data_IF_158599392063
#
_entry.id   IF_158599392063
#
_cell.length_a   1.000
_cell.length_b   1.000
_cell.length_c   1.000
_cell.angle_alpha   90.00
_cell.angle_beta   90.00
_cell.angle_gamma   90.00
#
_symmetry.space_group_name_H-M   'P 1'
#
loop_
_entity.id
_entity.type
_entity.pdbx_description
1 polymer ?
#
# COMPACT_ATOMS: atom_id res chain seq x y z
N UNK A 1 -19.57 -30.64 -18.50
CA UNK A 1 -20.91 -29.59 -18.10
C UNK A 1 -19.64 -28.86 -16.97
N UNK A 2 -19.76 -29.91 -15.45
CA UNK A 2 -18.94 -28.70 -14.11
C UNK A 2 -17.64 -28.64 -14.64
N UNK A 3 -16.98 -29.52 -15.15
CA UNK A 3 -15.50 -29.17 -15.61
C UNK A 3 -15.37 -27.88 -16.59
N UNK A 4 -16.38 -27.16 -17.48
CA UNK A 4 -16.42 -26.64 -18.67
C UNK A 4 -17.06 -24.95 -17.82
N UNK A 5 -18.11 -25.28 -16.76
CA UNK A 5 -18.08 -24.27 -15.90
C UNK A 5 -17.30 -23.60 -14.98
N UNK A 6 -16.63 -25.03 -14.38
CA UNK A 6 -15.50 -24.37 -13.56
C UNK A 6 -14.32 -22.67 -14.52
N UNK A 7 -14.00 -24.01 -15.93
CA UNK A 7 -12.77 -22.72 -16.62
C UNK A 7 -13.78 -21.68 -17.01
N UNK A 8 -14.87 -21.19 -17.34
CA UNK A 8 -15.30 -20.10 -17.36
C UNK A 8 -15.08 -19.26 -16.67
N UNK A 9 -16.25 -19.58 -15.43
CA UNK A 9 -15.80 -18.78 -14.16
C UNK A 9 -14.63 -18.61 -13.95
N UNK A 10 -13.03 -18.97 -13.90
CA UNK A 10 -11.99 -19.02 -14.18
C UNK A 10 -11.59 -17.60 -14.92
N UNK A 11 -11.53 -18.34 -16.22
CA UNK A 11 -11.53 -17.06 -17.28
C UNK A 11 -12.02 -15.80 -16.98
N UNK A 12 -13.60 -15.80 -16.47
CA UNK A 12 -14.09 -14.51 -16.18
C UNK A 12 -13.32 -13.34 -15.01
N UNK A 13 -12.49 -14.19 -14.19
CA UNK A 13 -12.10 -13.69 -13.24
C UNK A 13 -10.26 -13.52 -13.67
N UNK A 14 -10.00 -14.26 -14.82
CA UNK A 14 -8.69 -13.68 -15.39
C UNK A 14 -9.04 -12.31 -16.31
N UNK A 15 -10.30 -12.12 -16.93
CA UNK A 15 -10.72 -11.22 -17.92
C UNK A 15 -10.60 -10.15 -16.87
N UNK A 16 -11.54 -9.77 -15.76
CA UNK A 16 -11.05 -8.40 -14.67
C UNK A 16 -9.82 -8.58 -14.79
N UNK A 17 -8.88 -9.74 -13.99
CA UNK A 17 -7.91 -8.84 -13.63
C UNK A 17 -7.14 -8.72 -14.67
N UNK A 18 -6.92 -9.23 -15.87
CA UNK A 18 -5.78 -8.74 -17.10
C UNK A 18 -6.45 -6.91 -17.75
N UNK A 19 -7.82 -6.76 -17.38
CA UNK A 19 -8.49 -5.75 -18.09
C UNK A 19 -7.87 -4.76 -16.84
N UNK A 20 -7.89 -4.74 -15.28
CA UNK A 20 -7.24 -3.72 -14.93
C UNK A 20 -5.75 -3.62 -14.41
N UNK A 21 -5.04 -4.45 -14.90
CA UNK A 21 -3.62 -4.55 -14.80
C UNK A 21 -3.12 -4.18 -16.21
N UNK A 22 -3.13 -4.30 -17.46
CA UNK A 22 -3.93 -3.42 -18.28
C UNK A 22 -3.59 -1.99 -18.36
N UNK A 23 -4.76 -1.99 -18.32
CA UNK A 23 -4.82 -0.37 -17.83
C UNK A 23 -4.08 0.54 -17.18
N UNK A 24 -3.20 -0.66 -16.03
CA UNK A 24 -2.54 0.39 -14.84
C UNK A 24 -0.77 0.14 -15.49
N UNK A 25 -0.92 -0.40 -16.27
CA UNK A 25 0.26 -0.70 -16.75
C UNK A 25 0.52 0.06 -17.78
N UNK A 26 -0.47 0.27 -18.89
CA UNK A 26 -0.65 1.51 -19.77
C UNK A 26 -1.01 3.06 -19.12
N UNK A 27 -1.63 3.36 -18.25
CA UNK A 27 -1.74 4.43 -17.22
C UNK A 27 0.31 4.24 -16.27
N UNK A 28 1.09 3.59 -16.05
CA UNK A 28 2.21 3.88 -15.26
C UNK A 28 3.34 4.35 -16.73
N UNK A 29 3.03 3.84 -17.57
CA UNK A 29 3.97 4.28 -18.77
C UNK A 29 3.75 5.64 -19.04
N UNK A 30 2.58 5.98 -19.46
CA UNK A 30 2.04 7.43 -19.91
C UNK A 30 2.28 8.55 -18.58
N UNK A 31 2.10 7.95 -17.55
CA UNK A 31 2.53 9.00 -16.37
C UNK A 31 3.80 9.02 -15.81
N UNK A 32 4.71 8.24 -16.19
CA UNK A 32 5.61 8.09 -16.01
C UNK A 32 6.60 9.67 -17.25
N UNK A 33 5.55 9.07 -18.15
CA UNK A 33 5.97 10.04 -19.90
C UNK A 33 5.81 11.49 -19.59
N UNK A 34 4.59 12.23 -18.96
CA UNK A 34 4.32 13.13 -17.98
C UNK A 34 4.46 14.03 -17.20
N UNK A 35 5.02 13.08 -16.12
CA UNK A 35 5.71 13.59 -14.65
C UNK A 35 7.06 13.74 -14.35
N UNK A 36 7.86 12.81 -15.44
CA UNK A 36 9.61 12.32 -15.12
C UNK A 36 10.01 13.74 -14.41
N UNK A 37 10.22 14.72 -15.22
CA UNK A 37 10.92 15.63 -15.16
C UNK A 37 10.59 16.54 -14.01
N UNK A 38 8.97 16.63 -13.25
CA UNK A 38 8.60 17.15 -12.42
C UNK A 38 8.49 16.69 -11.03
N UNK A 39 8.35 15.32 -10.52
CA UNK A 39 8.42 14.75 -9.00
C UNK A 39 8.99 13.55 -9.45
N UNK A 40 10.71 13.46 -8.78
CA UNK A 40 11.31 12.37 -8.65
C UNK A 40 10.73 11.03 -7.95
N UNK A 41 10.08 11.67 -6.58
CA UNK A 41 9.29 10.13 -6.21
C UNK A 41 8.50 9.31 -6.74
N UNK A 42 7.89 9.89 -7.81
CA UNK A 42 6.57 10.02 -8.39
C UNK A 42 7.59 9.34 -9.60
N UNK A 43 8.29 9.47 -10.07
CA UNK A 43 9.09 8.49 -11.04
C UNK A 43 9.19 6.87 -10.37
N UNK A 44 10.15 7.23 -9.36
CA UNK A 44 10.53 5.90 -8.31
C UNK A 44 9.00 5.42 -8.16
N UNK A 45 8.06 5.77 -7.75
CA UNK A 45 6.63 5.05 -7.25
C UNK A 45 6.49 4.51 -8.50
N UNK A 46 6.36 4.77 -10.15
CA UNK A 46 5.88 4.56 -10.94
C UNK A 46 6.95 3.73 -11.67
N UNK A 47 8.08 3.36 -11.55
CA UNK A 47 8.98 1.97 -11.70
C UNK A 47 9.04 0.91 -10.77
N UNK A 48 8.85 1.21 -9.78
CA UNK A 48 8.34 -0.02 -8.50
C UNK A 48 6.59 -0.69 -9.15
N UNK A 49 5.62 -0.01 -9.27
CA UNK A 49 4.74 0.03 -9.40
C UNK A 49 4.43 -0.80 -11.80
N UNK A 50 5.61 -0.38 -12.15
CA UNK A 50 6.11 -1.22 -13.40
C UNK A 50 6.03 -2.54 -13.10
N UNK A 51 7.63 -2.53 -12.30
CA UNK A 51 8.35 -3.58 -12.00
C UNK A 51 7.21 -5.03 -11.35
N UNK A 52 6.13 -4.62 -10.65
CA UNK A 52 5.36 -5.05 -9.42
C UNK A 52 4.26 -5.91 -10.44
N UNK A 53 3.80 -5.27 -11.20
CA UNK A 53 2.54 -5.62 -11.80
C UNK A 53 3.33 -6.28 -12.81
N UNK A 54 4.70 -6.00 -13.62
CA UNK A 54 5.82 -7.14 -14.43
C UNK A 54 6.10 -9.00 -14.24
N UNK A 55 6.08 -8.58 -12.92
CA UNK A 55 6.04 -10.19 -12.09
C UNK A 55 5.05 -10.47 -11.91
N UNK A 56 3.89 -9.53 -11.34
CA UNK A 56 2.32 -10.11 -11.23
C UNK A 56 1.71 -10.61 -12.63
N UNK A 57 2.28 -9.93 -13.81
CA UNK A 57 1.48 -10.50 -14.71
C UNK A 57 2.18 -12.00 -15.45
N UNK A 58 3.91 -12.03 -15.06
CA UNK A 58 4.26 -13.59 -15.62
C UNK A 58 3.43 -14.47 -14.99
N UNK A 59 3.05 -14.26 -13.28
CA UNK A 59 1.77 -15.01 -12.96
C UNK A 59 0.83 -15.41 -13.58
N UNK A 60 0.65 -14.52 -13.75
CA UNK A 60 -1.05 -14.38 -14.53
C UNK A 60 -1.23 -15.06 -15.81
N UNK A 61 -0.03 -14.78 -16.55
CA UNK A 61 -0.14 -15.58 -17.49
C UNK A 61 0.52 -16.98 -18.03
N UNK A 62 1.66 -17.35 -16.73
CA UNK A 62 1.49 -18.81 -16.58
C UNK A 62 -0.10 -19.22 -15.92
N UNK A 63 -0.47 -18.87 -15.16
CA UNK A 63 -1.57 -19.52 -14.72
C UNK A 63 -2.96 -19.73 -15.08
N UNK A 64 -2.75 -18.60 -16.52
CA UNK A 64 -3.70 -18.70 -17.71
C UNK A 64 -3.70 -19.58 -18.58
N UNK A 65 -2.33 -20.52 -18.40
CA UNK A 65 -2.09 -21.05 -19.71
C UNK A 65 -2.29 -22.64 -19.15
N UNK A 66 -2.07 -22.54 -17.90
CA UNK A 66 -2.42 -23.72 -16.97
C UNK A 66 -3.75 -23.95 -16.97
N UNK A 67 -4.69 -23.07 -17.21
CA UNK A 67 -6.33 -23.25 -16.64
C UNK A 67 -6.64 -23.86 -18.19
N UNK A 68 -6.05 -22.64 -19.65
CA UNK A 68 -6.04 -23.12 -21.04
C UNK A 68 -5.70 -24.41 -21.12
N UNK A 69 -4.90 -25.11 -20.77
CA UNK A 69 -4.84 -26.67 -20.89
C UNK A 69 -5.43 -27.41 -20.33
N UNK A 70 -6.43 -27.32 -19.17
CA UNK A 70 -7.45 -28.22 -18.66
C UNK A 70 -8.74 -27.57 -19.20
N UNK A 71 -9.45 -26.35 -19.69
CA UNK A 71 -10.26 -25.81 -20.94
C UNK A 71 -10.10 -26.94 -22.21
N UNK A 72 -9.01 -26.75 -22.51
CA UNK A 72 -8.40 -27.75 -24.22
C UNK A 72 -8.52 -29.09 -23.68
N UNK A 73 -8.68 -30.28 -22.92
CA UNK A 73 -8.55 -31.16 -22.53
C UNK A 73 -9.88 -31.87 -23.03
N UNK A 74 -11.23 -30.77 -22.82
CA UNK A 74 -12.37 -30.79 -22.86
C UNK A 74 -12.69 -31.31 -24.78
N UNK A 75 -12.03 -30.71 -25.43
CA UNK A 75 -11.72 -30.50 -26.94
C UNK A 75 -11.80 -31.86 -27.73
N UNK A 76 -11.62 -32.78 -26.96
CA UNK A 76 -11.84 -33.92 -27.30
C UNK A 76 -13.51 -34.58 -27.67
N UNK A 77 -14.42 -34.48 -26.44
CA UNK A 77 -15.48 -35.02 -26.49
C UNK A 77 -16.42 -33.10 -26.59
N UNK A 78 -15.92 -32.29 -26.61
CA UNK A 78 -16.84 -30.74 -27.25
C UNK A 78 -16.15 -30.59 -28.71
N UNK A 79 -17.08 -30.29 -29.45
CA UNK A 79 -16.85 -29.56 -30.78
C UNK A 79 -16.81 -28.41 -30.40
N UNK A 80 -17.58 -27.34 -30.05
CA UNK A 80 -17.17 -26.10 -29.86
C UNK A 80 -16.08 -25.97 -28.98
N UNK A 81 -15.54 -26.40 -27.95
CA UNK A 81 -13.98 -26.05 -27.40
C UNK A 81 -13.16 -26.18 -27.88
N UNK A 82 -13.27 -27.18 -29.08
CA UNK A 82 -12.49 -27.80 -30.03
C UNK A 82 -12.12 -26.37 -31.01
N UNK A 83 -13.34 -26.22 -31.58
CA UNK A 83 -13.51 -24.95 -32.74
C UNK A 83 -12.67 -23.76 -32.08
N UNK A 84 -12.95 -23.55 -30.91
CA UNK A 84 -12.34 -22.69 -30.34
C UNK A 84 -10.94 -22.43 -29.96
N UNK A 85 -10.39 -23.64 -29.72
CA UNK A 85 -9.15 -23.91 -29.28
C UNK A 85 -8.16 -23.76 -30.32
N UNK A 86 -9.04 -24.01 -31.55
CA UNK A 86 -8.57 -23.80 -33.28
C UNK A 86 -8.05 -22.81 -33.13
N UNK A 87 -9.70 -21.80 -33.69
CA UNK A 87 -9.19 -20.56 -33.72
C UNK A 87 -8.24 -19.84 -32.95
N UNK A 88 -8.24 -20.14 -31.67
CA UNK A 88 -7.19 -19.24 -30.78
C UNK A 88 -5.47 -19.78 -30.81
N UNK A 89 -5.32 -20.96 -31.47
CA UNK A 89 -3.87 -21.75 -31.56
C UNK A 89 -2.93 -20.83 -31.97
N UNK A 90 -2.93 -19.45 -32.77
CA UNK A 90 -2.03 -19.22 -33.57
C UNK A 90 -1.76 -17.36 -31.82
N UNK A 91 -2.75 -17.27 -31.39
CA UNK A 91 -2.04 -16.39 -30.31
C UNK A 91 -1.19 -16.89 -28.98
N UNK A 92 -2.00 -18.58 -29.32
CA UNK A 92 -1.32 -19.16 -27.68
C UNK A 92 -0.22 -19.38 -27.96
N UNK A 93 0.12 -20.04 -29.67
CA UNK A 93 1.75 -20.04 -30.03
C UNK A 93 2.21 -19.09 -29.72
N UNK A 94 2.22 -17.70 -30.00
CA UNK A 94 2.95 -16.45 -29.85
C UNK A 94 3.19 -16.27 -28.69
N UNK A 95 2.42 -16.95 -27.22
CA UNK A 95 2.96 -16.91 -26.10
C UNK A 95 3.52 -17.80 -25.49
N UNK A 96 3.33 -19.19 -25.86
CA UNK A 96 4.73 -20.54 -25.85
C UNK A 96 5.83 -19.96 -26.52
N UNK A 97 6.04 -19.25 -27.46
CA UNK A 97 7.44 -19.05 -27.94
C UNK A 97 8.67 -18.36 -26.60
N UNK A 98 7.52 -17.98 -26.14
CA UNK A 98 8.78 -16.95 -24.35
C UNK A 98 8.76 -18.40 -23.37
N UNK A 99 9.84 -19.41 -23.99
CA UNK A 99 10.10 -20.77 -23.17
C UNK A 99 10.09 -19.74 -21.47
N UNK A 100 10.87 -19.05 -20.98
CA UNK A 100 11.15 -18.85 -19.71
C UNK A 100 10.19 -18.34 -19.02
N UNK A 101 9.27 -18.00 -19.62
CA UNK A 101 8.09 -17.84 -18.59
C UNK A 101 8.23 -18.69 -17.10
N UNK A 102 7.64 -19.88 -17.29
CA UNK A 102 7.90 -20.67 -16.08
C UNK A 102 8.69 -20.65 -15.19
N UNK A 103 9.93 -20.60 -15.73
CA UNK A 103 11.30 -20.60 -14.90
C UNK A 103 11.61 -19.34 -14.56
N UNK A 104 10.83 -18.08 -15.07
CA UNK A 104 11.18 -16.86 -14.53
C UNK A 104 9.86 -16.48 -13.37
N UNK A 105 9.12 -17.17 -13.61
CA UNK A 105 7.73 -17.36 -12.56
C UNK A 105 8.58 -17.88 -11.26
N UNK A 106 8.92 -19.54 -11.42
CA UNK A 106 9.23 -20.06 -10.34
C UNK A 106 10.26 -18.98 -9.48
N UNK A 107 11.66 -18.49 -9.98
CA UNK A 107 12.48 -18.12 -9.35
C UNK A 107 12.04 -16.63 -8.53
N UNK A 108 11.08 -15.67 -9.30
CA UNK A 108 11.49 -14.76 -8.84
C UNK A 108 10.30 -14.39 -8.28
N UNK A 109 8.78 -15.08 -8.90
CA UNK A 109 7.85 -14.58 -7.42
C UNK A 109 7.45 -15.89 -6.94
N UNK A 110 8.01 -17.05 -7.16
CA UNK A 110 7.23 -18.29 -5.93
C UNK A 110 8.53 -18.92 -5.29
N UNK A 111 9.89 -18.44 -5.24
CA UNK A 111 10.99 -18.79 -4.93
C UNK A 111 11.61 -17.91 -3.84
N UNK A 112 11.23 -16.25 -4.11
CA UNK A 112 11.78 -15.18 -3.69
C UNK A 112 13.21 -15.22 -4.13
N UNK A 113 13.62 -14.87 -5.24
CA UNK A 113 15.25 -14.70 -5.94
C UNK A 113 16.13 -16.32 -5.65
N UNK A 114 15.29 -17.45 -5.66
CA UNK A 114 16.40 -18.36 -5.57
C UNK A 114 15.32 -19.72 -6.34
N UNK A 115 16.61 -20.27 -6.66
CA UNK A 115 16.12 -21.65 -7.39
C UNK A 115 15.97 -22.85 -6.51
N UNK A 116 15.13 -23.66 -6.88
CA UNK A 116 14.90 -24.69 -6.11
C UNK A 116 15.85 -25.94 -5.92
N UNK A 117 16.86 -25.96 -6.90
CA UNK A 117 17.91 -26.91 -7.06
C UNK A 117 19.13 -25.93 -6.14
N UNK A 118 19.24 -24.43 -6.27
CA UNK A 118 20.45 -23.92 -5.81
C UNK A 118 20.23 -22.87 -4.35
N UNK A 119 19.37 -23.25 -3.71
CA UNK A 119 18.89 -23.07 -2.54
C UNK A 119 19.50 -21.54 -1.84
N UNK A 120 21.04 -21.84 -1.93
CA UNK A 120 21.69 -20.66 -1.51
C UNK A 120 22.53 -19.54 -2.01
N UNK A 121 22.00 -19.75 -3.17
CA UNK A 121 22.25 -18.64 -4.13
C UNK A 121 20.87 -17.37 -4.54
N UNK A 122 21.48 -16.45 -4.20
CA UNK A 122 20.08 -15.29 -4.74
C UNK A 122 20.65 -15.75 -6.40
N UNK A 123 19.30 -15.72 -6.93
CA UNK A 123 18.96 -15.55 -8.44
C UNK A 123 19.29 -14.13 -8.95
N UNK A 124 20.22 -13.22 -9.69
CA UNK A 124 19.77 -11.78 -10.12
C UNK A 124 18.89 -11.57 -11.35
N UNK A 125 18.05 -10.56 -11.25
CA UNK A 125 17.17 -9.99 -12.16
C UNK A 125 17.48 -10.42 -13.07
N UNK A 126 18.66 -9.91 -13.50
CA UNK A 126 19.82 -9.70 -14.81
C UNK A 126 19.77 -11.05 -15.58
N UNK A 127 19.68 -12.19 -14.56
CA UNK A 127 19.88 -13.56 -15.15
C UNK A 127 18.94 -13.75 -16.43
N UNK A 128 17.44 -13.50 -15.74
CA UNK A 128 16.28 -13.42 -16.78
C UNK A 128 16.21 -12.50 -17.71
N UNK A 129 16.60 -10.87 -17.28
CA UNK A 129 15.95 -9.90 -17.95
C UNK A 129 17.35 -10.07 -19.47
N UNK A 130 18.27 -10.39 -19.27
CA UNK A 130 19.42 -11.06 -20.10
C UNK A 130 18.90 -11.83 -21.10
N UNK A 131 17.85 -13.77 -21.08
CA UNK A 131 17.62 -14.47 -21.12
C UNK A 131 16.87 -14.36 -22.14
N UNK A 132 17.23 -14.46 -23.83
CA UNK A 132 16.61 -14.52 -24.61
C UNK A 132 15.21 -15.25 -25.10
N UNK A 133 15.14 -16.33 -23.88
CA UNK A 133 13.88 -17.36 -23.50
C UNK A 133 13.24 -16.46 -22.92
N UNK A 134 13.08 -15.01 -22.00
CA UNK A 134 12.57 -14.54 -20.71
C UNK A 134 11.70 -13.02 -21.33
N UNK A 135 10.87 -12.74 -21.06
CA UNK A 135 10.24 -11.68 -21.19
C UNK A 135 11.22 -10.37 -20.99
N UNK A 136 11.27 -9.47 -20.81
CA UNK A 136 12.34 -8.56 -20.86
C UNK A 136 12.07 -7.18 -20.81
N UNK A 137 10.59 -6.43 -20.91
CA UNK A 137 10.16 -5.17 -21.35
C UNK A 137 8.43 -5.60 -20.87
N UNK A 138 7.71 -4.44 -20.38
CA UNK A 138 6.32 -4.22 -19.78
C UNK A 138 6.13 -4.11 -20.91
N UNK A 139 6.22 -3.91 -22.20
CA UNK A 139 5.49 -4.06 -23.45
C UNK A 139 5.19 -5.45 -24.12
N UNK A 140 6.40 -6.26 -23.96
CA UNK A 140 6.39 -7.68 -23.94
C UNK A 140 5.03 -8.27 -23.21
N UNK A 141 5.32 -7.86 -22.13
CA UNK A 141 4.08 -8.79 -20.96
C UNK A 141 2.99 -7.71 -21.15
N UNK A 142 2.85 -6.29 -21.79
CA UNK A 142 1.63 -6.19 -22.41
C UNK A 142 1.03 -6.63 -23.72
N UNK A 143 1.48 -7.21 -24.09
CA UNK A 143 1.35 -7.97 -25.24
C UNK A 143 0.60 -9.45 -24.90
N UNK A 144 1.73 -10.15 -24.13
CA UNK A 144 1.53 -11.43 -23.54
C UNK A 144 -0.09 -11.30 -22.87
N UNK A 145 -0.45 -10.63 -22.23
CA UNK A 145 -1.50 -10.30 -21.56
C UNK A 145 -2.70 -9.98 -22.34
N UNK A 146 -2.70 -9.05 -22.73
CA UNK A 146 -3.48 -8.67 -24.06
C UNK A 146 -3.97 -9.93 -24.99
N UNK A 147 -2.93 -11.04 -25.13
CA UNK A 147 -3.19 -12.00 -25.95
C UNK A 147 -4.11 -13.06 -25.08
N UNK A 148 -3.50 -13.15 -24.04
CA UNK A 148 -4.39 -14.09 -23.01
C UNK A 148 -5.83 -13.32 -23.22
N UNK A 149 -5.91 -11.92 -22.56
CA UNK A 149 -7.64 -11.27 -22.52
C UNK A 149 -8.03 -11.52 -23.75
N UNK A 150 -7.54 -11.46 -25.32
CA UNK A 150 -8.41 -11.68 -26.41
C UNK A 150 -8.60 -13.17 -26.44
N UNK A 151 -7.61 -13.92 -25.77
CA UNK A 151 -8.58 -15.48 -25.69
C UNK A 151 -9.74 -15.76 -24.90
N UNK A 152 -9.49 -15.09 -23.62
CA UNK A 152 -10.51 -15.32 -22.98
C UNK A 152 -11.84 -14.57 -23.13
N UNK A 153 -12.14 -13.77 -24.53
CA UNK A 153 -12.77 -12.34 -25.09
C UNK A 153 -13.58 -13.83 -25.90
N UNK A 154 -12.86 -14.76 -26.65
CA UNK A 154 -13.13 -15.46 -27.73
C UNK A 154 -13.77 -16.53 -27.06
N UNK A 155 -13.69 -16.97 -25.99
CA UNK A 155 -14.35 -18.19 -25.57
C UNK A 155 -15.34 -17.79 -25.10
N UNK A 156 -15.34 -16.60 -23.86
CA UNK A 156 -16.54 -15.85 -23.60
C UNK A 156 -17.63 -16.02 -24.33
N UNK A 157 -17.72 -15.37 -26.07
CA UNK A 157 -18.66 -15.30 -26.65
C UNK A 157 -18.94 -16.43 -27.38
N UNK A 158 -17.93 -17.11 -27.59
CA UNK A 158 -18.85 -18.79 -27.67
C UNK A 158 -19.26 -19.32 -27.09
N UNK A 159 -19.02 -19.48 -25.53
CA UNK A 159 -20.00 -19.75 -24.42
C UNK A 159 -20.65 -18.94 -23.21
N UNK A 160 -21.62 -17.54 -24.01
CA UNK A 160 -21.72 -16.73 -23.33
C UNK A 160 -23.46 -17.72 -22.47
N UNK A 161 -23.93 -18.39 -22.87
CA UNK A 161 -25.26 -18.71 -22.15
C UNK A 161 -24.70 -19.59 -20.75
N UNK A 162 -23.66 -20.44 -21.37
CA UNK A 162 -22.65 -21.11 -20.22
C UNK A 162 -22.11 -20.71 -18.85
N UNK A 163 -21.33 -19.54 -19.56
CA UNK A 163 -20.85 -18.73 -18.46
C UNK A 163 -21.86 -18.42 -17.62
N UNK A 164 -22.79 -17.52 -18.05
CA UNK A 164 -23.90 -16.73 -17.52
C UNK A 164 -24.53 -17.67 -16.24
N UNK A 165 -24.94 -18.80 -16.66
CA UNK A 165 -25.19 -20.23 -15.71
C UNK A 165 -24.09 -20.27 -14.90
N UNK A 166 -22.57 -20.68 -15.67
CA UNK A 166 -21.94 -21.39 -14.24
C UNK A 166 -21.91 -19.30 -13.38
N UNK A 167 -21.97 -18.50 -13.93
CA UNK A 167 -22.04 -17.42 -12.82
C UNK A 167 -22.51 -17.40 -11.70
N UNK A 168 -23.90 -17.28 -12.21
CA UNK A 168 -25.36 -17.45 -11.31
C UNK A 168 -25.03 -18.30 -10.77
N UNK A 169 -24.55 -19.79 -10.71
CA UNK A 169 -23.87 -20.85 -10.25
C UNK A 169 -23.05 -21.15 -9.24
N UNK A 170 -22.05 -20.24 -9.16
CA UNK A 170 -21.03 -20.00 -8.61
C UNK A 170 -21.67 -19.04 -7.52
N UNK A 171 -22.08 -17.86 -7.96
CA UNK A 171 -22.87 -16.77 -6.67
C UNK A 171 -23.42 -17.04 -6.31
N UNK A 172 -24.16 -18.15 -6.32
CA UNK A 172 -25.50 -18.93 -5.63
C UNK A 172 -24.89 -20.22 -4.69
N UNK A 173 -23.47 -20.64 -4.92
CA UNK A 173 -22.69 -21.25 -3.74
C UNK A 173 -22.07 -20.50 -3.02
N UNK A 174 -21.99 -19.13 -3.18
CA UNK A 174 -21.08 -18.69 -2.25
C UNK A 174 -21.75 -18.21 -1.25
N UNK A 175 -21.27 -18.51 0.76
CA UNK A 175 -22.11 -18.39 1.93
C UNK A 175 -22.33 -16.26 1.48
N UNK A 176 -23.04 -15.84 1.93
CA UNK A 176 -23.07 -14.73 2.60
C UNK A 176 -22.56 -13.97 3.65
N UNK A 177 -21.18 -13.62 3.46
CA UNK A 177 -20.54 -13.33 4.82
C UNK A 177 -20.05 -11.81 4.96
N UNK A 178 -21.28 -10.74 4.34
CA UNK A 178 -20.88 -9.51 4.23
C UNK A 178 -21.21 -8.71 5.69
N UNK A 179 -21.99 -9.58 6.29
CA UNK A 179 -22.30 -9.39 8.00
C UNK A 179 -21.07 -10.50 9.12
N UNK A 180 -20.57 -11.17 8.48
CA UNK A 180 -19.25 -11.88 9.12
C UNK A 180 -18.03 -11.03 9.64
N UNK A 181 -18.24 -10.60 11.04
CA UNK A 181 -16.83 -9.37 11.47
C UNK A 181 -15.40 -9.67 10.76
N UNK A 182 -15.02 -9.07 10.28
CA UNK A 182 -13.58 -8.55 9.60
C UNK A 182 -12.72 -9.55 10.86
N UNK A 183 -11.88 -10.46 10.27
CA UNK A 183 -11.10 -11.33 11.52
C UNK A 183 -9.93 -10.37 11.46
N UNK A 184 -8.81 -10.06 12.65
CA UNK A 184 -7.83 -9.41 12.88
C UNK A 184 -7.83 -8.13 13.06
N UNK A 185 -7.17 -7.87 11.85
CA UNK A 185 -6.77 -6.03 11.55
C UNK A 185 -7.99 -5.77 10.47
N UNK A 186 -8.60 -5.15 10.84
CA UNK A 186 -9.83 -4.77 10.20
C UNK A 186 -9.89 -3.31 9.19
N UNK A 187 -8.52 -2.61 10.10
CA UNK A 187 -8.40 -1.04 9.36
C UNK A 187 -6.91 -0.90 9.15
N UNK A 188 -6.95 0.14 8.32
CA UNK A 188 -5.50 0.35 8.15
C UNK A 188 -4.48 1.24 9.03
N UNK A 189 -5.76 1.85 9.82
CA UNK A 189 -5.36 2.67 11.37
C UNK A 189 -4.74 1.47 12.10
N UNK A 190 -5.44 0.63 12.54
CA UNK A 190 -5.27 -0.34 13.47
C UNK A 190 -3.94 -1.39 12.87
N UNK A 191 -3.66 -1.57 11.81
CA UNK A 191 -2.37 -2.11 10.92
C UNK A 191 -1.02 -0.96 11.47
N UNK A 192 -1.26 0.38 10.99
CA UNK A 192 -0.55 1.17 12.14
C UNK A 192 0.30 1.11 13.25
N UNK A 193 -0.87 1.12 14.06
CA UNK A 193 -1.08 1.10 15.38
C UNK A 193 -0.49 -0.22 15.99
N UNK A 194 -0.66 -1.27 15.32
CA UNK A 194 -0.13 -2.91 15.78
C UNK A 194 1.43 -3.44 15.41
N UNK A 195 1.86 -2.32 13.65
CA UNK A 195 2.77 -2.30 13.44
C UNK A 195 3.76 -1.68 14.63
N UNK A 196 3.27 -0.23 14.70
CA UNK A 196 4.62 0.19 15.92
C UNK A 196 4.91 -0.43 16.98
N UNK A 197 3.63 -1.47 17.78
CA UNK A 197 3.83 -1.80 18.98
C UNK A 197 4.95 -3.00 19.21
N UNK A 198 4.70 -2.94 18.19
CA UNK A 198 5.75 -4.44 17.12
C UNK A 198 7.19 -3.75 17.09
N UNK A 199 7.14 -2.65 16.55
CA UNK A 199 8.73 -2.34 16.23
C UNK A 199 9.19 -1.51 17.32
N UNK A 200 8.27 -1.13 18.42
CA UNK A 200 9.09 -0.28 19.54
C UNK A 200 9.34 -1.40 20.26
N UNK A 201 9.04 -2.69 20.67
CA UNK A 201 9.00 -3.93 21.27
C UNK A 201 10.37 -4.47 20.96
N UNK A 202 11.19 -4.58 19.22
CA UNK A 202 12.06 -4.56 18.90
C UNK A 202 13.15 -3.30 18.69
N UNK A 203 13.12 -2.17 19.67
CA UNK A 203 14.03 -1.44 19.70
C UNK A 203 14.12 -0.71 18.33
N UNK A 204 13.27 -0.62 17.20
CA UNK A 204 13.00 -0.15 16.15
C UNK A 204 12.59 1.53 15.80
N UNK A 205 13.13 2.25 15.46
CA UNK A 205 12.32 3.51 15.90
C UNK A 205 10.93 3.39 14.86
N UNK A 206 9.53 4.19 15.29
CA UNK A 206 8.54 4.10 14.43
C UNK A 206 8.62 4.70 12.72
N UNK A 207 7.68 3.85 12.39
CA UNK A 207 7.81 4.42 10.66
C UNK A 207 6.72 4.92 10.36
N UNK A 208 5.92 5.18 10.90
CA UNK A 208 4.98 5.75 10.55
C UNK A 208 4.20 7.18 11.63
N UNK A 209 5.57 7.57 12.53
CA UNK A 209 5.32 9.07 12.63
C UNK A 209 5.18 10.17 12.56
N UNK A 210 5.43 10.34 11.32
CA UNK A 210 5.62 11.40 10.29
C UNK A 210 3.63 11.24 9.81
N UNK A 211 3.27 9.96 9.61
CA UNK A 211 2.23 10.04 8.89
C UNK A 211 0.80 10.89 10.52
N UNK A 212 1.54 9.94 11.79
CA UNK A 212 0.66 10.51 13.15
C UNK A 212 0.98 12.00 12.84
N UNK A 213 1.56 12.32 13.18
CA UNK A 213 1.97 14.16 13.10
C UNK A 213 1.07 14.40 12.06
N UNK A 214 0.57 14.14 10.94
CA UNK A 214 0.01 15.03 9.43
C UNK A 214 -1.74 14.06 10.39
N UNK A 215 -2.19 13.16 10.62
CA UNK A 215 -3.21 12.84 11.69
C UNK A 215 -3.58 13.46 12.41
N UNK A 216 -2.72 14.12 13.25
CA UNK A 216 -3.10 15.44 14.15
C UNK A 216 -3.58 16.17 13.81
N UNK A 217 -2.30 17.11 13.11
CA UNK A 217 -2.88 18.42 12.03
C UNK A 217 -3.93 18.19 11.30
N UNK A 218 -4.63 17.05 10.60
CA UNK A 218 -6.09 16.99 10.32
C UNK A 218 -7.13 17.17 11.42
N UNK A 219 -6.61 16.25 12.25
CA UNK A 219 -7.59 16.56 13.58
C UNK A 219 -7.43 17.83 14.05
N UNK A 220 -6.39 18.65 14.26
CA UNK A 220 -6.72 20.05 14.23
C UNK A 220 -7.28 21.44 13.52
N UNK A 221 -7.96 20.74 12.55
CA UNK A 221 -8.88 21.51 11.15
C UNK A 221 -10.05 21.27 11.42
N UNK A 222 -10.14 20.28 12.54
CA UNK A 222 -11.84 19.84 12.61
C UNK A 222 -11.97 20.21 13.59
N UNK A 223 -11.04 20.26 14.92
CA UNK A 223 -12.11 20.60 16.67
C UNK A 223 -12.58 21.62 16.34
N UNK A 224 -13.56 21.60 17.15
CA UNK A 224 -14.40 22.65 17.79
C UNK A 224 -13.71 24.20 18.83
N UNK A 225 -13.14 25.37 17.80
CA UNK A 225 -12.44 25.93 18.08
C UNK A 225 -12.98 27.17 19.03
N UNK A 226 -14.38 26.86 19.40
CA UNK A 226 -14.92 27.90 20.15
C UNK A 226 -15.01 27.50 21.35
N UNK A 227 -14.67 26.11 21.70
CA UNK A 227 -14.55 25.28 23.34
C UNK A 227 -12.80 25.42 23.80
N UNK A 228 -12.25 25.81 23.06
CA UNK A 228 -10.81 25.51 23.85
C UNK A 228 -10.53 26.50 24.45
N UNK A 229 -9.67 26.23 25.65
CA UNK A 229 -9.11 27.72 26.22
C UNK A 229 -8.31 28.82 25.91
N UNK A 230 -8.34 29.72 26.32
CA UNK A 230 -7.48 31.08 25.56
C UNK A 230 -6.16 30.58 25.46
N UNK A 231 -5.51 29.82 26.52
CA UNK A 231 -4.04 29.07 27.02
C UNK A 231 -3.96 28.46 25.92
N UNK A 232 -4.57 27.88 24.52
CA UNK A 232 -4.58 27.31 23.51
C UNK A 232 -4.43 28.53 22.22
N UNK A 233 -4.41 29.46 22.02
CA UNK A 233 -4.25 30.68 21.58
C UNK A 233 -3.23 30.42 20.80
N UNK A 234 -3.11 29.95 19.30
CA UNK A 234 -1.74 30.43 18.89
C UNK A 234 -1.35 31.75 18.59
N UNK A 235 -0.62 32.21 19.01
CA UNK A 235 -0.07 33.68 18.59
C UNK A 235 1.43 33.54 17.67
N UNK A 236 1.62 34.30 16.94
CA UNK A 236 2.46 34.38 15.97
C UNK A 236 4.28 35.16 16.84
N UNK A 237 4.87 34.01 16.11
CA UNK A 237 6.36 34.13 16.84
C UNK A 237 6.30 33.75 18.46
N UNK A 238 5.02 33.18 19.21
CA UNK A 238 5.13 31.84 19.77
C UNK A 238 5.05 30.45 20.31
N UNK A 239 6.08 30.36 21.27
CA UNK A 239 5.93 28.37 21.22
C UNK A 239 4.43 28.50 22.33
N UNK A 240 3.57 27.09 21.96
CA UNK A 240 2.77 26.89 22.99
C UNK A 240 2.91 25.91 23.69
N UNK A 241 3.08 25.79 25.15
CA UNK A 241 3.69 24.52 26.04
C UNK A 241 2.45 23.66 25.86
N UNK A 242 1.34 24.14 26.33
CA UNK A 242 0.14 23.11 26.73
C UNK A 242 -0.52 22.59 25.51
N UNK A 243 -0.44 22.94 24.25
CA UNK A 243 -0.30 21.66 22.88
C UNK A 243 0.73 20.93 22.68
N UNK A 244 1.66 21.04 23.88
CA UNK A 244 2.87 20.20 23.61
C UNK A 244 2.21 19.16 24.71
N UNK A 245 1.78 19.54 25.96
CA UNK A 245 1.09 18.48 26.63
C UNK A 245 -0.07 17.73 25.83
N UNK A 246 -0.54 18.51 25.48
CA UNK A 246 -1.79 17.63 24.57
C UNK A 246 -1.41 16.82 23.08
N UNK A 247 -0.50 17.51 22.67
CA UNK A 247 -0.07 16.19 21.74
C UNK A 247 0.84 14.74 22.38
N UNK A 248 1.63 15.44 23.43
CA UNK A 248 2.63 13.90 23.94
C UNK A 248 1.07 13.11 24.70
N UNK A 249 0.59 13.63 25.53
CA UNK A 249 -0.70 12.57 25.55
C UNK A 249 -1.47 11.81 24.22
N UNK A 250 -1.39 12.69 23.09
CA UNK A 250 -2.10 11.69 22.28
C UNK A 250 -1.19 10.80 21.88
N UNK A 251 0.31 11.53 21.54
CA UNK A 251 1.57 9.99 21.37
C UNK A 251 1.42 9.05 22.05
N UNK A 252 1.47 9.56 23.67
CA UNK A 252 1.43 8.30 24.69
C UNK A 252 -0.08 7.18 24.28
N UNK A 253 -0.90 7.78 24.38
CA UNK A 253 -2.13 7.18 24.33
C UNK A 253 -2.20 6.23 22.47
N UNK A 254 -1.25 6.46 21.46
CA UNK A 254 -1.10 5.74 20.73
C UNK A 254 0.41 4.44 20.70
N UNK A 255 0.93 4.52 22.05
CA UNK A 255 1.69 3.56 22.40
C UNK A 255 2.80 4.48 21.89
N UNK A 256 3.39 5.49 21.97
CA UNK A 256 4.74 6.10 21.77
C UNK A 256 5.54 6.66 22.45
N UNK A 257 7.13 5.91 22.95
CA UNK A 257 7.75 6.40 24.19
C UNK A 257 8.74 7.12 24.24
N UNK A 258 9.51 7.36 25.28
CA UNK A 258 10.53 7.83 24.89
C UNK A 258 10.40 9.65 24.50
N UNK A 259 9.21 10.16 25.30
CA UNK A 259 9.04 12.08 24.84
C UNK A 259 10.06 12.26 25.31
N UNK A 260 10.02 13.49 24.77
CA UNK A 260 11.36 14.66 25.66
C UNK A 260 10.50 15.12 25.64
N UNK A 261 10.44 16.29 26.87
CA UNK A 261 9.71 17.82 26.82
C UNK A 261 10.88 19.00 26.63
N UNK A 262 11.01 19.69 25.88
CA UNK A 262 11.92 20.71 25.82
C UNK A 262 11.53 22.12 26.28
N UNK A 263 12.41 22.82 26.77
CA UNK A 263 12.66 24.32 26.70
C UNK A 263 13.89 25.12 26.30
N UNK A 264 13.49 25.74 25.29
CA UNK A 264 15.05 26.97 24.52
C UNK A 264 14.61 28.08 25.14
N UNK A 265 15.79 28.58 25.54
CA UNK A 265 16.18 30.07 25.73
C UNK A 265 16.53 31.16 24.84
N UNK A 266 16.54 31.96 24.27
CA UNK A 266 17.26 33.42 24.03
C UNK A 266 16.55 34.64 24.23
N UNK A 267 17.50 35.23 24.82
CA UNK A 267 17.31 36.92 24.99
C UNK A 267 16.22 36.75 26.14
N UNK A 268 15.05 37.19 25.50
CA UNK A 268 13.41 37.31 26.27
C UNK A 268 12.70 36.20 25.59
N UNK A 269 13.42 35.22 24.79
CA UNK A 269 12.21 34.59 24.07
C UNK A 269 12.49 33.24 24.93
N UNK A 270 11.65 32.46 25.44
CA UNK A 270 11.24 31.01 25.55
C UNK A 270 10.48 30.23 24.12
N UNK A 271 10.89 29.09 23.62
CA UNK A 271 10.60 28.08 23.05
C UNK A 271 10.13 26.50 24.10
N UNK A 272 9.47 26.03 23.78
CA UNK A 272 8.48 25.03 24.31
C UNK A 272 8.73 23.99 22.93
N UNK A 273 9.24 22.55 22.85
CA UNK A 273 8.68 21.67 22.09
C UNK A 273 8.84 20.27 22.58
N UNK A 274 8.79 19.15 21.63
CA UNK A 274 8.76 17.85 22.03
C UNK A 274 9.95 17.49 21.11
N UNK A 275 10.64 16.32 22.18
CA UNK A 275 11.41 15.41 21.00
C UNK A 275 11.13 14.38 21.28
N UNK A 276 11.28 13.51 20.29
CA UNK A 276 10.92 12.08 20.32
C UNK A 276 11.28 11.42 18.82
N UNK A 277 11.84 10.34 18.70
CA UNK A 277 12.50 9.46 17.54
C UNK A 277 13.37 10.59 16.67
N UNK A 278 14.21 11.37 16.28
CA UNK A 278 14.80 12.06 16.08
C UNK A 278 14.30 13.23 15.38
N UNK A 279 12.94 13.71 15.90
CA UNK A 279 12.02 14.72 15.37
C UNK A 279 11.84 15.27 16.59
N UNK A 280 11.83 16.98 16.46
CA UNK A 280 10.90 17.74 17.00
C UNK A 280 10.21 18.27 16.80
N UNK A 281 8.84 18.27 17.48
CA UNK A 281 7.79 18.82 17.27
C UNK A 281 7.18 20.23 18.01
N UNK A 282 6.82 21.62 17.39
CA UNK A 282 6.76 22.63 17.77
C UNK A 282 5.25 23.17 17.58
N UNK A 283 4.59 24.30 18.10
CA UNK A 283 3.77 24.53 17.82
C UNK A 283 3.90 25.99 17.74
N UNK A 284 3.79 26.45 16.11
CA UNK A 284 3.76 28.22 16.11
C UNK A 284 2.77 28.59 15.56
N UNK A 285 1.76 29.14 15.55
CA UNK A 285 0.63 29.34 15.00
C UNK A 285 -0.32 28.05 13.95
N UNK A 286 0.77 26.86 14.26
CA UNK A 286 0.63 25.38 13.75
C UNK A 286 1.68 24.80 14.20
N UNK A 287 1.24 23.22 14.18
CA UNK A 287 2.56 22.04 14.39
C UNK A 287 3.40 22.19 13.38
N UNK A 288 4.52 21.80 13.48
CA UNK A 288 5.63 21.99 12.81
C UNK A 288 6.52 20.74 13.38
N UNK A 289 7.34 19.98 12.25
CA UNK A 289 8.33 19.45 12.51
C UNK A 289 9.45 19.76 11.96
N UNK A 290 10.60 19.57 12.85
CA UNK A 290 12.03 19.91 12.33
C UNK A 290 13.07 18.92 13.09
N UNK A 291 14.10 18.60 12.78
CA UNK A 291 15.15 18.29 13.48
C UNK A 291 15.68 18.59 14.54
N UNK A 292 16.28 17.87 15.73
CA UNK A 292 16.08 18.64 16.82
C UNK A 292 17.42 19.36 16.78
N UNK A 293 18.58 18.87 16.08
CA UNK A 293 19.69 19.76 15.93
C UNK A 293 19.58 21.30 15.33
N UNK A 294 18.56 21.37 14.66
CA UNK A 294 18.09 22.68 13.74
C UNK A 294 17.31 23.85 14.77
N UNK A 295 16.67 22.97 15.20
CA UNK A 295 15.73 23.51 16.96
C UNK A 295 16.56 24.32 17.93
N UNK A 296 17.26 23.16 18.17
CA UNK A 296 18.67 23.61 19.49
C UNK A 296 19.34 24.39 18.81
N UNK A 297 20.12 24.42 17.90
CA UNK A 297 20.93 25.71 17.16
C UNK A 297 20.37 26.95 17.66
N UNK A 298 18.92 26.99 17.54
CA UNK A 298 18.05 28.56 17.27
C UNK A 298 17.96 29.15 19.01
N UNK A 299 18.70 28.09 20.13
CA UNK A 299 18.39 28.44 21.37
C UNK A 299 19.94 28.87 22.16
N UNK A 300 19.86 29.41 22.94
CA UNK A 300 21.10 30.12 23.72
C UNK A 300 21.53 28.81 25.04
N UNK A 301 20.10 29.05 25.67
CA UNK A 301 20.15 27.97 26.70
C UNK A 301 18.91 26.99 26.22
N UNK A 302 19.07 25.41 26.97
CA UNK A 302 18.53 24.46 26.70
C UNK A 302 18.42 23.18 27.73
N UNK A 303 17.30 23.66 27.97
CA UNK A 303 16.84 22.64 29.50
C UNK A 303 15.86 21.52 29.08
N UNK A 304 15.46 20.54 29.50
CA UNK A 304 14.72 19.87 29.88
C UNK A 304 13.52 20.24 31.07
N UNK A 305 12.01 20.50 30.93
CA UNK A 305 10.81 20.79 31.60
C UNK A 305 10.15 19.51 32.06
N UNK A 306 9.63 19.95 33.07
CA UNK A 306 8.80 18.83 33.61
C UNK A 306 7.35 19.59 33.37
N UNK A 307 5.82 18.56 32.91
CA UNK A 307 5.25 19.38 32.29
C UNK A 307 4.38 19.57 33.77
N UNK A 308 3.52 20.83 33.62
CA UNK A 308 3.03 21.75 34.46
C UNK A 308 2.17 20.77 35.00
N UNK A 309 2.23 20.32 36.46
CA UNK A 309 0.95 19.82 37.02
C UNK A 309 0.51 20.23 38.29
N UNK A 310 0.09 21.77 38.16
CA UNK A 310 -1.18 22.25 38.72
C UNK A 310 -2.44 22.07 38.24
N UNK A 311 -3.39 21.44 39.19
CA UNK A 311 -4.73 20.52 38.69
C UNK A 311 -4.84 21.09 37.46
N UNK A 312 -5.55 22.74 37.94
CA UNK A 312 -6.24 23.29 36.80
C UNK A 312 -6.05 23.42 35.27
N UNK A 313 -4.32 23.88 34.98
CA UNK A 313 -3.54 23.07 33.49
C UNK A 313 -3.49 21.94 33.22
N UNK A 314 -3.51 20.54 34.44
CA UNK A 314 -4.30 19.50 33.89
C UNK A 314 -5.31 19.30 33.32
N UNK A 315 -6.25 19.73 33.85
CA UNK A 315 -7.77 20.00 33.14
C UNK A 315 -8.27 20.28 31.71
N UNK A 316 -7.60 22.07 31.79
CA UNK A 316 -7.90 22.49 30.48
C UNK A 316 -6.95 21.25 29.38
N UNK A 317 -5.87 20.62 29.71
CA UNK A 317 -5.00 20.41 28.77
C UNK A 317 -5.74 18.60 28.26
N UNK A 318 -6.38 18.19 29.26
CA UNK A 318 -7.43 17.25 29.07
C UNK A 318 -9.21 17.22 28.49
N UNK A 319 -9.31 18.93 29.10
CA UNK A 319 -10.17 18.88 27.99
C UNK A 319 -10.77 19.54 26.08
N UNK A 320 -9.00 19.53 25.90
CA UNK A 320 -8.37 19.87 24.30
C UNK A 320 -8.05 18.23 23.97
N UNK A 321 -7.60 17.74 24.96
CA UNK A 321 -7.31 15.82 24.07
C UNK A 321 -8.52 15.48 23.88
N UNK A 322 -9.48 15.77 24.90
CA UNK A 322 -10.51 14.64 24.84
C UNK A 322 -11.56 15.32 23.28
N UNK A 323 -11.51 16.87 23.01
CA UNK A 323 -12.16 17.41 21.93
C UNK A 323 -10.97 16.81 20.41
N UNK A 324 -9.94 16.64 20.57
CA UNK A 324 -9.24 16.09 19.50
C UNK A 324 -9.52 14.67 19.25
N UNK A 325 -9.80 14.26 20.51
CA UNK A 325 -10.13 12.73 20.20
C UNK A 325 -11.25 12.19 19.81
N UNK A 326 -11.80 13.10 19.51
CA UNK A 326 -13.54 13.14 18.88
C UNK A 326 -13.72 13.17 17.49
N UNK A 327 -12.52 13.85 16.65
CA UNK A 327 -12.30 13.94 15.37
C UNK A 327 -11.03 13.26 14.97
N UNK A 328 -10.62 12.42 15.66
CA UNK A 328 -9.42 11.48 15.05
C UNK A 328 -10.30 10.19 14.64
N UNK A 329 -9.19 9.37 14.14
CA UNK A 329 -9.85 8.33 13.61
C UNK A 329 -8.97 7.36 14.80
N UNK A 330 -10.44 6.42 14.88
CA UNK A 330 -10.14 5.39 16.00
C UNK A 330 -9.34 4.28 16.01
#
# INVERSE_FOLDING_TARGET
MKQLHNSLVIFSFFKEKFERDLFLMETSVSWAKKYADKCKDLLHFNEDLKQSLFLKQIIDVCAFLDEFKAFNSLARDDERVRRVSSAVKPALKRIEEVKGLRAYRNALAAHNFREEKRKDEVVLISDFVNDPDCPNSIAEMFFLSSLCYTIIEVINTEFESELKQALESYGSSLGDDSEEPLRGIKTIREAYDEVEKYRLKLNLRPKFLEYEIEEFKMALEKVNWSVMPSEFKLTEGETNKYWCEVLVRYLKMRGYEGIEYVQGVTGCYTGHWVELYGHALIFINKLKLYKPSVLRGSYSEITNWIPFTEKDSSQQAELVYEEIMKVVAP
#
